data_IF_311826727551
#
_entry.id   IF_311826727551
#
_cell.length_a   1.000
_cell.length_b   1.000
_cell.length_c   1.000
_cell.angle_alpha   90.00
_cell.angle_beta   90.00
_cell.angle_gamma   90.00
#
_symmetry.space_group_name_H-M   'P 1'
#
loop_
_entity.id
_entity.type
_entity.pdbx_description
1 polymer ?
#
# COMPACT_ATOMS: atom_id res chain seq x y z
N UNK A 1 9.28 10.55 15.38
CA UNK A 1 8.48 9.82 14.90
C UNK A 1 8.82 8.26 15.32
N UNK A 2 8.16 7.47 15.83
CA UNK A 2 8.78 5.94 15.45
C UNK A 2 7.77 5.11 14.98
N UNK A 3 8.83 4.56 13.98
CA UNK A 3 8.10 4.01 12.96
C UNK A 3 7.01 2.26 13.65
N UNK A 4 5.84 2.31 12.35
CA UNK A 4 4.90 1.90 13.03
C UNK A 4 5.17 0.12 12.10
N UNK A 5 4.68 -0.96 12.53
CA UNK A 5 3.98 -2.06 11.82
C UNK A 5 3.19 -1.94 10.96
N UNK A 6 3.31 -2.39 9.32
CA UNK A 6 1.56 -2.75 8.96
C UNK A 6 2.05 -4.62 8.69
N UNK A 7 1.49 -5.24 9.27
CA UNK A 7 1.27 -7.00 8.81
C UNK A 7 1.15 -6.95 7.90
N UNK A 8 1.48 -7.94 6.66
CA UNK A 8 0.82 -7.79 5.66
C UNK A 8 0.58 -9.64 5.56
N UNK A 9 -0.82 -9.83 5.46
CA UNK A 9 -1.04 -11.25 5.49
C UNK A 9 -0.67 -11.98 4.10
N UNK A 10 0.33 -11.68 3.62
CA UNK A 10 0.78 -12.17 2.41
C UNK A 10 2.05 -12.90 2.39
N UNK A 11 2.61 -14.10 1.21
CA UNK A 11 3.41 -14.68 1.26
C UNK A 11 3.80 -14.66 -0.58
N UNK A 12 5.27 -14.66 -0.63
CA UNK A 12 5.49 -14.79 -2.38
C UNK A 12 4.69 -13.29 -3.55
N UNK A 13 3.96 -12.31 -2.59
CA UNK A 13 3.52 -11.12 -3.38
C UNK A 13 2.03 -11.20 -2.99
N UNK A 14 1.38 -12.42 -2.76
CA UNK A 14 0.02 -12.78 -2.63
C UNK A 14 -0.30 -13.54 -1.83
N UNK A 15 -2.03 -12.84 -1.21
CA UNK A 15 -2.62 -13.11 0.15
C UNK A 15 -2.92 -14.68 0.24
N UNK A 16 -2.31 -14.83 1.74
CA UNK A 16 -2.45 -16.39 1.60
C UNK A 16 -3.82 -17.14 2.18
N UNK A 17 -4.35 -18.61 1.18
CA UNK A 17 -5.71 -18.67 1.63
C UNK A 17 -5.56 -18.84 2.70
N UNK A 18 -5.11 -18.87 3.95
CA UNK A 18 -5.20 -19.20 5.29
C UNK A 18 -5.43 -17.90 6.34
N UNK A 19 -5.55 -16.61 5.54
CA UNK A 19 -4.92 -15.83 5.75
C UNK A 19 -5.97 -15.30 7.47
N UNK A 20 -7.63 -15.76 6.80
CA UNK A 20 -8.11 -15.41 8.42
C UNK A 20 -7.99 -16.45 9.32
N UNK A 21 -7.57 -17.68 9.06
CA UNK A 21 -6.74 -18.37 10.38
C UNK A 21 -5.43 -17.53 11.26
N UNK A 22 -4.39 -17.37 10.52
CA UNK A 22 -3.33 -16.27 10.42
C UNK A 22 -3.51 -15.32 11.16
N UNK A 23 -4.64 -14.57 11.14
CA UNK A 23 -5.52 -13.44 11.37
C UNK A 23 -5.98 -13.90 13.24
N UNK A 24 -6.64 -14.65 12.74
CA UNK A 24 -7.49 -15.10 14.43
C UNK A 24 -6.17 -15.04 15.23
N UNK A 25 -5.76 -16.07 14.90
CA UNK A 25 -4.36 -16.21 15.87
C UNK A 25 -3.51 -15.43 16.44
N UNK A 26 -3.23 -14.30 15.94
CA UNK A 26 -2.15 -13.24 16.11
C UNK A 26 -3.64 -11.41 16.09
N UNK A 27 -4.48 -11.65 16.32
CA UNK A 27 -5.93 -10.61 16.72
C UNK A 27 -5.47 -9.96 17.60
N UNK A 28 -5.01 -10.25 18.86
CA UNK A 28 -4.48 -9.49 19.91
C UNK A 28 -3.42 -9.32 20.79
N UNK A 29 -2.68 -9.73 19.55
CA UNK A 29 -0.92 -8.83 19.59
C UNK A 29 -1.36 -7.51 19.21
N UNK A 30 -0.02 -6.39 19.96
CA UNK A 30 0.33 -5.31 19.81
C UNK A 30 -0.60 -4.49 18.46
N UNK A 31 0.27 -5.11 16.89
CA UNK A 31 0.33 -4.48 15.96
C UNK A 31 -1.24 -4.02 15.63
N UNK A 32 -1.46 -2.45 15.65
CA UNK A 32 -2.45 -2.18 14.91
C UNK A 32 -2.69 -1.78 13.68
N UNK A 33 -1.93 -1.62 12.67
CA UNK A 33 -1.73 -1.64 11.53
C UNK A 33 -1.60 -3.51 10.51
N UNK A 34 -2.69 -3.43 10.33
CA UNK A 34 -2.97 -4.76 9.17
C UNK A 34 -3.82 -4.73 7.93
N UNK A 35 -2.81 -5.74 7.17
CA UNK A 35 -3.76 -5.88 5.50
C UNK A 35 -3.26 -7.02 4.77
N UNK A 36 -3.66 -7.15 3.54
CA UNK A 36 -3.35 -7.81 2.73
C UNK A 36 -3.29 -7.35 0.87
N UNK A 37 -3.22 -8.50 0.27
CA UNK A 37 -2.73 -7.67 -1.66
C UNK A 37 -4.14 -8.34 -1.77
N UNK A 38 -4.92 -7.27 -2.95
CA UNK A 38 -5.91 -7.87 -3.97
C UNK A 38 -5.64 -8.99 -4.54
N UNK A 39 -5.23 -9.57 -4.63
CA UNK A 39 -5.30 -10.85 -5.20
C UNK A 39 -4.66 -12.21 -4.27
N UNK A 40 -5.20 -12.80 -4.49
CA UNK A 40 -4.58 -14.69 -3.82
C UNK A 40 -6.25 -15.20 -2.59
N UNK A 41 -7.13 -14.14 -2.65
CA UNK A 41 -8.56 -14.30 -1.70
C UNK A 41 -9.93 -14.32 -3.06
N UNK A 42 -10.77 -14.80 -3.05
CA UNK A 42 -12.03 -14.45 -3.52
C UNK A 42 -12.57 -12.95 -2.92
N UNK A 43 -13.19 -12.37 -3.62
CA UNK A 43 -13.76 -10.97 -3.50
C UNK A 43 -14.36 -11.16 -1.74
N UNK A 44 -15.26 -12.09 -1.39
CA UNK A 44 -16.17 -12.76 -0.42
C UNK A 44 -15.10 -12.58 0.38
N UNK A 45 -14.50 -13.42 0.53
CA UNK A 45 -13.71 -13.16 1.59
C UNK A 45 -12.54 -12.22 2.12
N UNK A 46 -11.94 -11.61 1.49
CA UNK A 46 -11.48 -10.30 1.37
C UNK A 46 -12.45 -9.35 2.08
N UNK A 47 -13.85 -9.33 1.93
CA UNK A 47 -14.76 -8.51 2.56
C UNK A 47 -15.08 -8.75 4.00
N UNK A 48 -14.72 -10.83 4.32
CA UNK A 48 -14.79 -10.93 5.31
C UNK A 48 -14.13 -10.89 6.37
N UNK A 49 -12.64 -10.76 6.21
CA UNK A 49 -11.28 -10.37 6.29
C UNK A 49 -11.09 -9.24 6.81
N UNK A 50 -11.70 -8.47 6.32
CA UNK A 50 -11.35 -6.56 6.57
C UNK A 50 -12.35 -6.76 7.34
N UNK A 51 -13.48 -6.92 7.31
CA UNK A 51 -14.55 -6.70 8.46
C UNK A 51 -13.80 -7.23 9.69
N UNK A 52 -13.39 -8.43 10.14
CA UNK A 52 -12.86 -9.01 11.40
C UNK A 52 -11.93 -8.39 11.56
N UNK A 53 -10.57 -7.75 10.73
CA UNK A 53 -9.87 -6.74 11.33
C UNK A 53 -10.46 -5.24 11.94
N UNK A 54 -11.42 -5.28 11.52
CA UNK A 54 -12.25 -3.90 11.34
C UNK A 54 -12.81 -4.25 13.25
N UNK A 55 -13.11 -5.23 12.76
CA UNK A 55 -13.93 -5.61 14.46
C UNK A 55 -13.20 -5.70 15.82
N UNK A 56 -11.93 -6.28 15.33
CA UNK A 56 -11.12 -6.21 16.19
C UNK A 56 -10.03 -4.61 16.33
N UNK A 57 -10.35 -3.96 15.97
CA UNK A 57 -9.96 -2.54 16.15
C UNK A 57 -8.37 -2.28 15.29
N UNK A 58 -8.51 -2.75 13.90
CA UNK A 58 -7.17 -2.88 13.50
C UNK A 58 -7.87 -1.42 12.41
N UNK A 59 -6.60 -0.85 11.88
CA UNK A 59 -6.24 -0.23 10.86
C UNK A 59 -6.28 -1.06 9.51
N UNK A 60 -7.04 -1.07 8.93
CA UNK A 60 -7.04 -1.52 7.55
C UNK A 60 -6.10 -1.40 6.20
N UNK A 61 -5.52 -1.97 6.12
CA UNK A 61 -4.46 -1.59 4.56
C UNK A 61 -4.78 -2.91 3.36
N UNK A 62 -5.23 -2.12 1.89
CA UNK A 62 -5.21 -3.28 0.85
C UNK A 62 -3.84 -2.36 -0.15
N UNK A 63 -2.87 -3.15 -0.01
CA UNK A 63 -2.33 -3.10 -1.56
C UNK A 63 -2.53 -3.79 -2.42
N UNK A 64 -2.83 -3.00 -3.52
CA UNK A 64 -3.07 -3.62 -5.21
C UNK A 64 -1.87 -3.52 -5.95
N UNK A 65 -1.75 -4.54 -6.35
CA UNK A 65 -0.23 -4.48 -7.44
C UNK A 65 -0.67 -4.45 -8.91
N UNK A 66 -0.92 -3.49 -9.35
CA UNK A 66 -1.15 -3.64 -11.12
C UNK A 66 -0.90 -2.52 -11.61
N UNK A 67 -0.51 -2.31 -13.19
CA UNK A 67 0.22 -1.06 -13.42
C UNK A 67 -0.78 -0.22 -14.89
N UNK A 68 -1.83 -0.35 -14.82
CA UNK A 68 -2.72 -0.30 -15.49
C UNK A 68 -3.84 0.98 -15.06
N UNK A 69 -3.98 1.95 -15.71
CA UNK A 69 -5.40 2.76 -15.03
C UNK A 69 -6.36 2.00 -14.51
N UNK A 70 -6.91 1.59 -15.80
CA UNK A 70 -8.52 0.18 -15.35
C UNK A 70 -7.72 -0.50 -14.10
N UNK A 71 -7.31 -1.33 -14.14
CA UNK A 71 -6.90 -2.31 -12.93
C UNK A 71 -6.85 -1.24 -11.62
N UNK A 72 -5.97 -0.55 -11.34
CA UNK A 72 -5.78 0.59 -10.59
C UNK A 72 -7.31 1.13 -9.68
N UNK A 73 -7.90 1.68 -11.09
CA UNK A 73 -9.21 1.95 -10.54
C UNK A 73 -9.96 0.88 -10.16
N UNK A 74 -10.34 0.07 -10.53
CA UNK A 74 -10.58 -1.71 -10.16
C UNK A 74 -9.96 -1.95 -8.54
N UNK A 75 -8.78 -1.75 -8.35
CA UNK A 75 -8.48 -2.03 -7.34
C UNK A 75 -8.76 -1.14 -5.93
N UNK A 76 -8.85 0.08 -6.47
CA UNK A 76 -9.56 1.32 -5.16
C UNK A 76 -11.04 1.22 -5.16
N UNK A 77 -11.85 0.26 -6.30
CA UNK A 77 -13.15 0.55 -6.31
C UNK A 77 -13.14 -1.18 -4.91
N UNK A 78 -12.67 -1.99 -5.17
CA UNK A 78 -12.35 -2.77 -4.65
C UNK A 78 -11.85 -2.63 -2.91
N UNK A 79 -11.18 -1.67 -2.80
CA UNK A 79 -10.79 -1.12 -1.48
C UNK A 79 -12.32 -0.52 -0.79
N UNK A 80 -12.74 0.19 -1.69
CA UNK A 80 -13.61 0.86 -1.02
C UNK A 80 -15.21 -0.18 -1.14
N UNK A 81 -15.43 -0.92 -1.64
CA UNK A 81 -16.40 -2.14 -1.20
C UNK A 81 -16.19 -3.00 0.17
N UNK A 82 -14.71 -3.57 0.38
CA UNK A 82 -14.34 -4.09 1.18
C UNK A 82 -14.04 -3.41 2.21
N UNK A 83 -14.19 -2.19 2.27
CA UNK A 83 -14.32 -1.31 3.85
C UNK A 83 -12.93 -0.64 4.17
N UNK A 84 -11.67 -0.88 3.54
CA UNK A 84 -10.39 -0.77 3.67
C UNK A 84 -10.68 0.56 4.17
N UNK A 85 -9.33 1.30 5.29
CA UNK A 85 -9.02 2.65 5.41
C UNK A 85 -8.02 2.83 4.66
N UNK A 86 -6.88 2.08 4.02
CA UNK A 86 -6.51 2.62 3.14
C UNK A 86 -5.69 2.06 1.96
N UNK A 87 -5.81 2.76 0.56
CA UNK A 87 -5.31 2.23 -0.20
C UNK A 87 -3.89 2.16 -0.60
N UNK A 88 -3.44 1.46 -0.36
CA UNK A 88 -1.46 1.57 -1.01
C UNK A 88 -1.51 0.35 -1.85
N UNK A 89 0.08 1.30 -2.75
CA UNK A 89 -0.23 0.22 -3.84
C UNK A 89 -0.68 1.41 -5.21
N UNK A 90 -0.76 0.48 -6.24
CA UNK A 90 -1.30 1.24 -7.62
C UNK A 90 -0.45 2.19 -7.96
N UNK A 91 -0.58 2.80 -9.19
CA UNK A 91 0.03 3.56 -9.93
C UNK A 91 -0.82 5.25 -9.65
N UNK A 92 -0.48 6.22 -9.55
CA UNK A 92 -0.83 7.49 -9.15
C UNK A 92 -1.51 8.39 -10.09
N UNK A 93 -2.63 7.17 -11.16
CA UNK A 93 -3.15 7.79 -12.05
C UNK A 93 -4.17 9.09 -11.28
N UNK A 94 -4.71 9.54 -11.92
CA UNK A 94 -5.53 11.00 -11.67
C UNK A 94 -7.10 10.11 -11.44
N UNK A 95 -7.62 9.64 -12.34
CA UNK A 95 -8.72 8.49 -11.96
C UNK A 95 -8.84 8.00 -10.10
N UNK A 96 -8.23 7.65 -10.22
CA UNK A 96 -7.71 6.86 -9.09
C UNK A 96 -7.62 7.59 -7.73
N UNK A 97 -6.87 8.78 -8.12
CA UNK A 97 -7.21 10.26 -6.88
C UNK A 97 -8.31 11.07 -6.98
N UNK A 98 -9.03 10.59 -7.96
CA UNK A 98 -10.36 11.63 -8.16
C UNK A 98 -11.01 10.11 -7.21
N UNK A 99 -11.47 9.41 -7.44
CA UNK A 99 -12.31 7.87 -6.67
C UNK A 99 -12.07 8.04 -5.48
N UNK A 100 -10.45 7.85 -5.16
CA UNK A 100 -10.36 8.02 -3.84
C UNK A 100 -10.78 9.22 -2.60
N UNK A 101 -10.39 10.41 -3.54
CA UNK A 101 -10.80 11.76 -2.50
C UNK A 101 -12.56 11.45 -2.71
N UNK A 102 -13.64 11.09 -3.56
CA UNK A 102 -14.63 10.89 -3.56
C UNK A 102 -15.70 9.86 -2.46
N UNK A 103 -14.21 9.07 -2.35
CA UNK A 103 -14.92 7.62 -1.43
C UNK A 103 -14.41 8.07 -0.24
N UNK A 104 -13.60 9.00 0.11
CA UNK A 104 -12.92 9.21 1.88
C UNK A 104 -12.26 8.28 1.59
N UNK A 105 -11.22 7.73 0.58
CA UNK A 105 -10.31 6.43 0.79
C UNK A 105 -8.82 6.99 1.20
N UNK A 106 -8.64 6.58 1.94
CA UNK A 106 -6.90 7.16 2.49
C UNK A 106 -5.42 6.25 1.60
N UNK A 107 -5.09 6.97 0.51
CA UNK A 107 -4.30 6.53 -0.70
C UNK A 107 -2.81 6.93 -0.54
N UNK A 108 -2.33 5.75 -0.50
CA UNK A 108 -0.64 5.92 -0.92
C UNK A 108 -0.13 4.87 -1.63
N UNK A 109 0.06 5.62 -3.02
CA UNK A 109 0.31 4.96 -4.54
C UNK A 109 1.75 4.63 -4.26
N UNK A 110 2.24 3.82 -5.46
CA UNK A 110 3.74 3.75 -5.58
C UNK A 110 3.90 5.38 -6.24
N UNK A 111 4.98 5.02 -5.58
CA UNK A 111 6.07 6.67 -6.31
C UNK A 111 7.43 6.13 -6.88
N UNK A 112 7.94 6.82 -7.94
CA UNK A 112 8.80 6.45 -9.12
C UNK A 112 8.16 4.96 -10.45
N UNK A 113 9.50 4.88 -10.89
CA UNK A 113 9.08 3.70 -11.98
C UNK A 113 9.21 2.56 -10.88
N UNK A 114 7.54 1.78 -10.88
CA UNK A 114 7.36 0.39 -10.50
C UNK A 114 6.86 -0.33 -11.38
N UNK A 115 7.17 -1.50 -11.72
CA UNK A 115 6.84 -2.85 -12.54
C UNK A 115 7.45 -3.99 -12.18
N UNK A 116 7.12 -5.10 -12.78
CA UNK A 116 7.60 -6.51 -12.98
C UNK A 116 7.06 -7.12 -11.31
N UNK A 117 7.29 -8.24 -11.44
CA UNK A 117 6.66 -9.40 -10.24
C UNK A 117 7.98 -10.91 -10.37
N UNK A 118 8.67 -10.29 -8.78
CA UNK A 118 8.34 -9.39 -7.93
C UNK A 118 8.52 -7.68 -8.35
N UNK A 119 7.50 -7.29 -7.62
CA UNK A 119 7.49 -5.75 -7.74
C UNK A 119 8.75 -4.81 -7.61
N UNK A 120 9.85 -4.07 -8.82
CA UNK A 120 10.46 -3.58 -8.42
C UNK A 120 10.40 -2.37 -9.01
N UNK A 121 11.72 -1.35 -7.78
CA UNK A 121 11.37 0.25 -8.22
C UNK A 121 12.51 0.56 -8.94
N UNK A 122 12.25 1.09 -9.92
CA UNK A 122 13.45 2.22 -10.66
C UNK A 122 13.48 3.58 -10.76
N UNK A 123 14.79 4.24 -11.41
CA UNK A 123 14.84 5.86 -11.87
C UNK A 123 15.60 5.98 -10.68
N UNK A 124 16.39 7.80 -10.53
CA UNK A 124 17.49 8.01 -9.75
C UNK A 124 16.57 8.35 -8.70
N UNK A 125 17.12 8.77 -7.55
CA UNK A 125 16.18 9.54 -6.12
C UNK A 125 16.11 10.49 -6.51
N UNK A 126 16.31 11.39 -7.57
CA UNK A 126 15.83 13.30 -7.42
C UNK A 126 14.42 12.25 -8.55
N UNK A 127 14.22 11.32 -9.30
CA UNK A 127 13.36 11.08 -9.94
C UNK A 127 12.31 11.12 -9.27
N UNK A 128 12.39 9.55 -8.07
CA UNK A 128 11.95 9.03 -7.22
C UNK A 128 11.32 10.21 -6.23
N UNK A 129 11.96 11.39 -5.42
CA UNK A 129 11.63 12.08 -5.23
C UNK A 129 10.62 13.33 -5.30
N UNK A 130 10.99 13.25 -7.02
CA UNK A 130 9.98 13.96 -7.39
C UNK A 130 8.88 13.16 -7.76
N UNK A 131 8.77 12.46 -8.20
CA UNK A 131 7.24 11.40 -8.07
C UNK A 131 6.56 11.78 -6.77
N UNK A 132 6.82 11.49 -5.62
CA UNK A 132 6.58 11.38 -3.98
C UNK A 132 5.84 12.60 -3.75
N UNK A 133 6.97 13.58 -4.42
CA UNK A 133 6.33 14.95 -4.15
C UNK A 133 4.83 15.37 -4.78
N UNK A 134 4.87 14.89 -5.87
CA UNK A 134 3.25 14.97 -7.04
C UNK A 134 2.46 14.55 -6.71
N UNK A 135 2.54 13.46 -6.21
CA UNK A 135 1.64 12.16 -5.27
C UNK A 135 1.16 13.27 -4.17
N UNK A 136 1.79 13.32 -3.03
CA UNK A 136 1.40 14.74 -2.11
C UNK A 136 0.51 15.79 -2.62
N UNK A 137 0.99 16.22 -3.53
CA UNK A 137 0.48 17.43 -4.26
C UNK A 137 -1.02 16.80 -4.99
N UNK A 138 -1.25 15.85 -5.45
CA UNK A 138 -1.97 15.65 -6.02
C UNK A 138 -3.37 14.98 -5.25
N UNK A 139 -3.10 15.08 -3.08
CA UNK A 139 -3.70 14.88 -2.38
C UNK A 139 -4.08 13.26 -1.77
N UNK A 140 -2.43 12.45 -2.18
CA UNK A 140 -1.82 11.44 -1.49
C UNK A 140 -2.29 11.51 0.12
N UNK A 141 -2.29 10.89 0.72
CA UNK A 141 -2.10 10.83 2.43
C UNK A 141 -0.80 10.32 2.83
N UNK A 142 0.10 9.47 1.80
CA UNK A 142 1.39 9.18 1.30
C UNK A 142 1.40 8.40 0.42
N UNK A 143 2.74 7.93 0.63
CA UNK A 143 3.44 7.09 -0.64
C UNK A 143 3.74 5.57 -0.08
N UNK A 144 4.00 4.79 -0.92
CA UNK A 144 4.05 3.48 -1.02
C UNK A 144 5.70 3.28 -1.52
N UNK A 145 6.78 3.45 -0.87
CA UNK A 145 8.10 3.43 -1.46
C UNK A 145 8.63 1.92 -1.38
N UNK A 146 8.50 1.61 -2.56
CA UNK A 146 9.00 -0.15 -2.49
C UNK A 146 10.57 0.14 -2.48
N UNK A 147 11.33 0.06 -1.15
CA UNK A 147 12.51 0.76 -1.05
C UNK A 147 13.26 0.09 -1.45
N UNK A 148 12.73 -1.66 -0.66
CA UNK A 148 13.79 -3.13 -0.41
C UNK A 148 13.98 -3.71 -2.02
N UNK A 149 13.05 -3.03 -2.40
CA UNK A 149 13.28 -3.76 -4.12
C UNK A 149 13.95 -2.63 -5.16
N UNK A 150 14.79 -1.36 -4.61
CA UNK A 150 15.00 -0.50 -5.33
C UNK A 150 16.29 -1.05 -6.26
N UNK A 151 16.41 -1.08 -7.58
CA UNK A 151 17.56 -1.40 -8.50
C UNK A 151 18.28 -0.56 -8.94
N UNK A 152 18.41 0.57 -8.87
CA UNK A 152 19.39 1.49 -9.12
C UNK A 152 20.04 2.25 -8.24
N UNK A 153 20.13 1.94 -7.33
CA UNK A 153 21.00 2.81 -6.13
C UNK A 153 20.90 1.79 -4.50
N UNK A 154 20.92 2.89 -3.45
CA UNK A 154 21.19 2.71 -2.35
C UNK A 154 19.73 2.36 -1.76
N UNK A 155 18.68 2.10 -1.27
CA UNK A 155 17.80 1.78 -0.97
C UNK A 155 17.73 2.74 0.63
N UNK A 156 18.75 2.91 1.43
CA UNK A 156 18.89 3.61 2.50
C UNK A 156 19.36 4.89 2.24
N UNK A 157 19.77 5.38 1.10
CA UNK A 157 19.64 6.94 0.92
C UNK A 157 18.78 6.98 -0.07
N UNK A 158 17.55 6.77 -1.13
CA UNK A 158 16.44 7.09 -1.21
C UNK A 158 15.73 7.12 -0.18
N UNK A 159 15.48 6.05 0.77
CA UNK A 159 14.77 6.38 2.01
C UNK A 159 14.56 7.60 2.70
N UNK A 160 16.22 7.91 2.87
CA UNK A 160 16.29 9.18 3.64
C UNK A 160 15.89 10.34 2.81
N UNK A 161 15.95 10.29 1.49
CA UNK A 161 15.76 11.42 0.53
C UNK A 161 14.08 11.63 0.46
N UNK A 162 13.54 10.55 0.36
CA UNK A 162 11.93 10.35 0.15
C UNK A 162 11.82 11.28 1.14
N UNK A 163 11.84 10.83 2.36
CA UNK A 163 11.39 10.93 4.20
C UNK A 163 11.92 12.35 4.29
N UNK A 164 12.99 12.99 3.61
CA UNK A 164 13.55 14.36 3.97
C UNK A 164 12.23 15.25 2.90
N UNK A 165 12.01 14.79 1.91
CA UNK A 165 11.00 15.43 0.87
C UNK A 165 9.47 15.68 1.53
N UNK A 166 8.94 14.51 1.89
CA UNK A 166 7.70 14.63 1.74
C UNK A 166 7.47 14.47 3.78
N UNK A 167 7.91 14.13 4.29
CA UNK A 167 7.83 14.21 5.53
C UNK A 167 7.79 12.10 6.46
N UNK A 168 8.20 11.72 7.46
CA UNK A 168 8.06 10.56 7.43
C UNK A 168 6.92 10.00 8.26
N UNK A 169 6.40 10.59 8.40
CA UNK A 169 4.66 10.43 8.68
C UNK A 169 4.01 10.31 7.55
N UNK A 170 4.52 10.37 6.42
CA UNK A 170 3.44 9.88 4.73
C UNK A 170 4.99 9.11 4.37
N UNK A 171 5.58 8.04 4.48
CA UNK A 171 6.06 7.38 4.18
C UNK A 171 6.08 5.75 4.68
N UNK A 172 4.95 5.53 3.80
CA UNK A 172 5.17 3.50 4.10
C UNK A 172 6.14 2.70 3.07
N UNK A 173 6.98 2.33 4.23
CA UNK A 173 8.21 1.40 3.21
C UNK A 173 7.32 -0.33 2.74
N UNK A 174 7.74 -0.45 1.65
CA UNK A 174 7.70 -1.65 1.50
C UNK A 174 8.50 -2.78 1.73
N UNK A 175 8.51 -3.72 1.92
CA UNK A 175 9.70 -4.42 2.82
C UNK A 175 9.83 -6.14 1.48
N UNK A 176 8.31 -6.69 0.94
CA UNK A 176 8.95 -7.85 0.08
C UNK A 176 8.45 -7.98 -0.83
#
# INVERSE_FOLDING_TARGET
MNPEIIIMLTNNDITVTNAEEVFESCKDLPAKKWGFKDIGLPKEEMIQLAKKMKDAGKETYIEVVTYTEEGCLEGAKLAYECGFDYLTGALPFDSVFEYAKEHNLKYSPFCGTVGGSPVALSGTIDEIVASAKDCIAKGATGVDLTAYRYVDGNPIELTRAVVEAIGADKVCIAGS
#
